data_IF_504685348842
#
_entry.id   IF_504685348842
#
_cell.length_a   1.000
_cell.length_b   1.000
_cell.length_c   1.000
_cell.angle_alpha   90.00
_cell.angle_beta   90.00
_cell.angle_gamma   90.00
#
_symmetry.space_group_name_H-M   'P 1'
#
loop_
_entity.id
_entity.type
_entity.pdbx_description
1 polymer ?
#
# COMPACT_ATOMS: atom_id res chain seq x y z
N UNK A 1 -14.50 31.89 -22.68
CA UNK A 1 -13.83 31.44 -22.14
C UNK A 1 -12.43 31.32 -22.64
N UNK A 2 -11.91 31.94 -21.70
CA UNK A 2 -10.06 32.60 -21.70
C UNK A 2 -9.61 30.96 -21.75
N UNK A 3 -8.53 30.62 -22.91
CA UNK A 3 -7.70 29.59 -23.06
C UNK A 3 -6.73 30.00 -21.53
N UNK A 4 -6.83 28.97 -20.51
CA UNK A 4 -5.61 28.93 -19.55
C UNK A 4 -4.63 28.35 -20.52
N UNK A 5 -3.60 29.08 -20.38
CA UNK A 5 -2.22 28.23 -20.88
C UNK A 5 -1.69 27.47 -19.46
N UNK A 6 -1.65 25.92 -20.17
CA UNK A 6 -1.54 24.77 -19.01
C UNK A 6 -0.58 24.46 -20.23
N UNK A 7 0.23 23.91 -18.51
CA UNK A 7 1.81 23.28 -19.06
C UNK A 7 1.14 21.74 -20.06
N UNK A 8 -0.05 20.94 -20.54
CA UNK A 8 -0.86 20.42 -21.40
C UNK A 8 -0.67 21.27 -22.65
N UNK A 9 -0.52 22.62 -23.00
CA UNK A 9 -0.91 23.23 -24.06
C UNK A 9 -2.11 23.15 -24.75
N UNK A 10 -3.05 21.96 -24.57
CA UNK A 10 -4.40 22.14 -24.88
C UNK A 10 -5.47 21.79 -23.70
N UNK A 11 -6.26 22.59 -23.80
CA UNK A 11 -7.75 22.37 -22.64
C UNK A 11 -8.65 20.34 -22.93
N UNK A 12 -8.34 19.84 -24.09
CA UNK A 12 -8.74 18.47 -24.07
C UNK A 12 -7.67 17.53 -23.51
N UNK A 13 -6.53 17.76 -24.00
CA UNK A 13 -5.42 17.04 -22.77
C UNK A 13 -5.27 17.18 -21.44
N UNK A 14 -5.65 18.06 -21.16
CA UNK A 14 -5.34 18.65 -19.57
C UNK A 14 -7.33 18.40 -19.33
N UNK A 15 -8.28 18.23 -19.82
CA UNK A 15 -9.57 17.35 -19.03
C UNK A 15 -9.08 15.87 -19.25
N UNK A 16 -8.42 15.71 -20.08
CA UNK A 16 -8.46 13.72 -20.06
C UNK A 16 -7.49 13.64 -18.73
N UNK A 17 -6.44 14.28 -19.06
CA UNK A 17 -5.74 14.14 -17.55
C UNK A 17 -6.21 13.90 -16.72
N UNK A 18 -7.32 15.30 -16.29
CA UNK A 18 -7.94 15.64 -14.86
C UNK A 18 -8.76 14.38 -15.03
N UNK A 19 -9.67 13.65 -15.78
CA UNK A 19 -10.51 12.42 -16.09
C UNK A 19 -9.83 11.77 -15.37
N UNK A 20 -8.71 10.80 -16.09
CA UNK A 20 -7.91 9.91 -15.77
C UNK A 20 -7.45 10.15 -14.72
N UNK A 21 -7.08 10.68 -13.66
CA UNK A 21 -6.28 11.24 -12.40
C UNK A 21 -7.46 10.77 -11.19
N UNK A 22 -8.83 11.61 -11.73
CA UNK A 22 -9.84 11.48 -10.31
C UNK A 22 -10.71 9.99 -10.61
N UNK A 23 -10.53 8.95 -12.11
CA UNK A 23 -10.86 7.64 -11.93
C UNK A 23 -9.75 6.90 -11.19
N UNK A 24 -8.08 6.85 -11.22
CA UNK A 24 -7.74 6.57 -10.57
C UNK A 24 -8.15 6.84 -8.89
N UNK A 25 -8.17 8.18 -8.32
CA UNK A 25 -8.74 8.49 -6.84
C UNK A 25 -9.53 7.78 -6.32
N UNK A 26 -10.71 7.60 -7.54
CA UNK A 26 -11.80 7.32 -6.85
C UNK A 26 -11.65 5.38 -6.92
N UNK A 27 -10.95 4.53 -7.60
CA UNK A 27 -10.66 2.93 -7.87
C UNK A 27 -9.59 2.84 -6.98
N UNK A 28 -8.79 4.02 -6.11
CA UNK A 28 -7.62 3.61 -5.13
C UNK A 28 -8.74 3.87 -3.48
N UNK A 29 -9.76 5.24 -3.57
CA UNK A 29 -10.99 5.06 -2.78
C UNK A 29 -11.59 3.72 -2.42
N UNK A 30 -12.05 3.08 -3.34
CA UNK A 30 -13.17 2.08 -3.63
C UNK A 30 -12.26 0.56 -3.14
N UNK A 31 -10.83 0.33 -3.60
CA UNK A 31 -9.87 -0.60 -2.79
C UNK A 31 -9.96 -0.55 -1.37
N UNK A 32 -9.52 0.19 -0.56
CA UNK A 32 -10.33 0.47 0.62
C UNK A 32 -11.24 -0.16 0.98
N UNK A 33 -12.23 -0.32 0.30
CA UNK A 33 -13.58 -0.80 0.80
C UNK A 33 -13.38 -2.71 0.41
N UNK A 34 -12.57 -2.64 -0.57
CA UNK A 34 -12.35 -4.11 -1.15
C UNK A 34 -11.53 -4.82 -0.12
N UNK A 35 -10.06 -4.29 0.20
CA UNK A 35 -9.12 -4.78 1.52
C UNK A 35 -9.71 -4.75 2.69
N UNK A 36 -10.92 -4.10 2.88
CA UNK A 36 -11.38 -4.03 4.03
C UNK A 36 -12.54 -5.15 4.63
N UNK A 37 -13.21 -5.59 3.13
CA UNK A 37 -13.85 -7.00 2.95
C UNK A 37 -12.86 -8.44 3.32
N UNK A 38 -11.81 -8.25 2.29
CA UNK A 38 -10.77 -9.44 2.49
C UNK A 38 -10.35 -9.65 3.87
N UNK A 39 -10.30 -8.43 4.39
CA UNK A 39 -9.42 -8.84 6.06
C UNK A 39 -10.60 -8.67 7.06
N UNK A 40 -11.75 -8.45 7.11
CA UNK A 40 -12.85 -9.00 7.69
C UNK A 40 -13.53 -10.49 7.53
N UNK A 41 -13.20 -10.93 6.34
CA UNK A 41 -13.39 -12.39 6.34
C UNK A 41 -12.46 -13.28 6.85
N UNK A 42 -10.80 -12.95 6.41
CA UNK A 42 -10.19 -13.79 7.51
C UNK A 42 -9.82 -13.91 8.57
N UNK A 43 -10.25 -12.27 9.10
CA UNK A 43 -10.62 -12.46 10.69
C UNK A 43 -11.49 -13.67 11.16
N UNK A 44 -12.88 -13.84 10.21
CA UNK A 44 -13.53 -14.71 11.03
C UNK A 44 -13.01 -16.13 11.14
N UNK A 45 -11.67 -16.51 10.40
CA UNK A 45 -10.87 -17.75 10.70
C UNK A 45 -9.80 -17.71 12.11
N UNK A 46 -9.34 -16.43 12.06
CA UNK A 46 -8.06 -16.23 12.93
C UNK A 46 -8.20 -15.78 14.30
N UNK A 47 -9.75 -14.75 14.68
CA UNK A 47 -9.52 -14.18 15.68
C UNK A 47 -11.50 -14.57 16.51
N UNK A 48 -11.58 -15.74 17.23
CA UNK A 48 -13.06 -16.03 17.25
C UNK A 48 -13.50 -15.48 18.30
N UNK A 49 -12.33 -15.13 19.03
CA UNK A 49 -13.22 -14.53 21.20
C UNK A 49 -13.11 -13.77 21.55
N UNK A 50 -11.49 -13.11 21.39
CA UNK A 50 -10.86 -11.52 21.82
C UNK A 50 -10.08 -10.90 20.80
N UNK A 51 -10.03 -9.74 20.37
CA UNK A 51 -8.77 -8.98 19.78
C UNK A 51 -8.09 -8.24 20.41
N UNK A 52 -6.69 -8.39 20.33
CA UNK A 52 -6.04 -7.36 21.47
C UNK A 52 -5.96 -5.98 20.48
N UNK A 53 -5.37 -5.56 21.02
CA UNK A 53 -4.80 -3.99 20.05
C UNK A 53 -3.92 -4.26 19.50
N UNK A 54 -2.80 -5.29 19.67
CA UNK A 54 -2.02 -5.49 18.70
C UNK A 54 -1.99 -6.49 17.42
N UNK A 55 -3.25 -7.00 17.99
CA UNK A 55 -4.15 -8.24 16.65
C UNK A 55 -4.86 -7.47 15.63
N UNK A 56 -5.31 -6.12 15.80
CA UNK A 56 -5.86 -5.25 15.12
C UNK A 56 -4.43 -4.77 14.47
N UNK A 57 -3.44 -4.13 14.58
CA UNK A 57 -2.58 -4.11 13.68
C UNK A 57 -2.65 -4.89 12.27
N UNK A 58 -2.48 -6.26 12.87
CA UNK A 58 -2.15 -7.63 11.66
C UNK A 58 -3.86 -7.58 11.10
N UNK A 59 -4.79 -7.52 11.65
CA UNK A 59 -5.69 -8.08 10.77
C UNK A 59 -6.39 -6.79 9.95
N UNK A 60 -5.77 -5.56 9.85
CA UNK A 60 -6.44 -4.48 8.84
C UNK A 60 -5.07 -3.81 8.41
N UNK A 61 -3.74 -4.19 8.22
CA UNK A 61 -2.87 -3.70 7.89
C UNK A 61 -3.15 -3.10 6.37
N UNK A 62 -3.87 -3.82 5.29
CA UNK A 62 -3.85 -3.40 4.05
C UNK A 62 -4.77 -2.36 3.82
N UNK A 63 -5.85 -2.44 4.66
CA UNK A 63 -6.98 -1.22 4.32
C UNK A 63 -6.82 -0.13 5.12
N UNK A 64 -5.79 -0.22 6.30
CA UNK A 64 -4.93 0.83 6.97
C UNK A 64 -3.89 1.89 6.07
N UNK A 65 -3.04 0.70 5.58
CA UNK A 65 -2.60 1.69 4.26
C UNK A 65 -2.87 2.27 3.26
N UNK A 66 -3.83 1.96 2.87
CA UNK A 66 -4.18 2.02 1.58
C UNK A 66 -5.33 3.45 2.20
N UNK A 67 -5.64 3.09 2.91
CA UNK A 67 -6.56 4.80 3.31
C UNK A 67 -5.56 5.95 3.76
N UNK A 68 -4.22 5.43 4.52
CA UNK A 68 -3.70 6.27 4.97
C UNK A 68 -3.34 7.21 3.48
N UNK A 69 -2.81 6.38 2.88
CA UNK A 69 -1.86 7.12 1.48
C UNK A 69 -3.02 7.42 0.35
N UNK A 70 -4.47 6.97 0.54
CA UNK A 70 -5.80 7.60 0.10
C UNK A 70 -5.32 9.19 0.32
N UNK A 71 -5.81 9.21 1.87
CA UNK A 71 -5.57 10.58 2.69
C UNK A 71 -5.08 11.03 1.91
N UNK A 72 -3.65 10.93 2.08
CA UNK A 72 -2.78 11.79 2.05
C UNK A 72 -2.02 12.11 0.62
N UNK A 73 -2.94 11.62 -0.53
CA UNK A 73 -3.00 11.64 -1.93
C UNK A 73 -4.00 12.91 -2.35
N UNK A 74 -4.56 13.13 -1.24
CA UNK A 74 -6.51 13.56 -1.49
C UNK A 74 -5.85 14.95 -0.72
N UNK A 75 -4.89 15.01 0.26
CA UNK A 75 -4.59 16.31 0.83
C UNK A 75 -3.33 16.75 0.14
N UNK A 76 -2.17 16.24 -0.63
CA UNK A 76 -1.50 16.32 -1.74
C UNK A 76 -2.20 17.21 -2.96
N UNK A 77 -3.29 16.59 -2.99
CA UNK A 77 -4.19 17.65 -4.35
C UNK A 77 -4.87 18.67 -3.70
N UNK A 78 -5.49 18.68 -2.67
CA UNK A 78 -5.88 19.60 -2.11
C UNK A 78 -4.77 20.79 -1.79
N UNK A 79 -3.56 20.76 -1.42
CA UNK A 79 -2.55 21.59 -0.89
C UNK A 79 -2.16 22.25 -2.63
N UNK A 80 -1.69 21.34 -3.49
CA UNK A 80 -1.30 21.75 -4.66
C UNK A 80 -2.67 22.72 -5.85
N UNK A 81 -3.73 21.57 -6.27
CA UNK A 81 -4.50 22.06 -6.90
C UNK A 81 -5.77 23.31 -6.71
N UNK A 82 -6.31 22.86 -5.24
CA UNK A 82 -7.56 23.58 -4.38
C UNK A 82 -7.20 25.05 -4.20
N UNK A 83 -5.99 24.94 -2.97
CA UNK A 83 -5.57 25.79 -1.98
C UNK A 83 -4.81 26.76 -2.63
N UNK A 84 -4.97 27.92 -1.96
CA UNK A 84 -4.12 29.03 -2.47
C UNK A 84 -3.36 28.47 -1.57
N UNK A 85 -1.83 29.45 -1.59
CA UNK A 85 -0.80 29.65 -0.69
C UNK A 85 -1.10 30.28 0.48
N UNK A 86 -2.21 31.65 0.05
CA UNK A 86 -2.55 32.35 0.81
C UNK A 86 -3.69 31.96 2.13
N UNK A 87 -4.31 31.33 1.78
CA UNK A 87 -5.41 30.29 2.73
C UNK A 87 -4.67 29.18 3.61
N UNK A 88 -3.29 28.82 3.49
CA UNK A 88 -2.96 27.86 4.46
C UNK A 88 -1.88 28.66 5.56
N UNK A 89 -2.67 29.17 6.61
CA UNK A 89 -2.36 29.57 7.70
C UNK A 89 -3.20 29.20 8.59
N UNK A 90 -2.41 29.50 10.05
CA UNK A 90 -3.44 29.48 11.37
C UNK A 90 -3.45 27.65 11.94
N UNK A 91 -4.84 27.57 11.78
CA UNK A 91 -5.49 26.59 12.01
C UNK A 91 -5.39 25.55 10.98
N UNK A 92 -5.46 25.99 9.56
CA UNK A 92 -5.69 24.66 8.71
C UNK A 92 -4.05 24.18 8.26
N UNK A 93 -2.82 24.93 8.20
CA UNK A 93 -1.98 24.43 8.58
C UNK A 93 -2.06 23.45 9.59
N UNK A 94 -2.09 23.71 11.31
CA UNK A 94 -1.57 22.95 11.92
C UNK A 94 -2.54 21.45 11.21
N UNK A 95 -3.88 21.55 10.88
CA UNK A 95 -4.76 20.27 10.62
C UNK A 95 -4.09 19.44 9.72
N UNK A 96 -3.35 20.16 8.63
CA UNK A 96 -2.82 19.73 7.38
C UNK A 96 -1.54 18.94 7.74
N UNK A 97 -0.84 19.40 9.00
CA UNK A 97 0.19 18.71 9.36
C UNK A 97 -0.18 17.79 10.31
N UNK A 98 -0.96 17.93 11.42
CA UNK A 98 -1.70 16.85 12.35
C UNK A 98 -2.11 15.72 11.23
N UNK A 99 -3.09 15.97 10.13
CA UNK A 99 -3.49 14.95 9.70
C UNK A 99 -2.79 13.78 8.41
N UNK A 100 -1.47 14.91 8.31
CA UNK A 100 -0.13 14.21 7.33
C UNK A 100 0.54 12.95 8.79
N UNK A 101 0.93 13.89 9.93
CA UNK A 101 1.45 12.76 11.15
C UNK A 101 0.81 11.65 11.29
N UNK A 102 -1.18 11.72 11.43
CA UNK A 102 -1.19 10.88 11.79
C UNK A 102 -1.26 9.73 10.53
N UNK A 103 -1.58 10.05 9.41
CA UNK A 103 -1.26 9.21 8.11
C UNK A 103 0.14 8.37 8.06
N UNK A 104 1.06 9.08 8.66
CA UNK A 104 2.62 8.61 8.91
C UNK A 104 2.32 7.73 9.66
N UNK A 105 2.32 8.04 10.53
CA UNK A 105 1.94 7.12 12.00
C UNK A 105 1.16 5.66 11.62
N UNK A 106 -0.20 6.03 10.39
CA UNK A 106 -0.79 5.09 10.27
C UNK A 106 -0.09 3.79 9.48
N UNK A 107 0.84 4.79 8.51
CA UNK A 107 1.67 3.72 7.34
C UNK A 107 2.72 3.45 8.28
N UNK A 108 3.61 3.60 9.22
CA UNK A 108 4.16 2.35 10.06
C UNK A 108 3.79 1.79 10.61
N UNK A 109 2.80 1.96 11.43
CA UNK A 109 1.75 0.77 12.04
C UNK A 109 1.62 -0.38 11.03
N UNK A 110 0.83 -0.12 9.46
CA UNK A 110 0.43 -0.86 8.82
C UNK A 110 1.77 -2.22 8.43
N UNK A 111 2.82 -1.03 8.22
CA UNK A 111 3.98 -1.99 7.85
C UNK A 111 4.92 -2.96 8.80
N UNK A 112 4.13 -2.46 9.95
CA UNK A 112 4.87 -3.44 11.33
C UNK A 112 3.34 -4.40 11.81
N UNK A 113 2.20 -4.49 10.81
CA UNK A 113 1.01 -6.02 10.85
C UNK A 113 1.75 -6.72 9.33
N UNK A 114 2.13 -6.05 8.22
CA UNK A 114 3.06 -6.86 7.21
C UNK A 114 3.85 -8.14 7.89
N UNK A 115 4.92 -7.38 8.83
CA UNK A 115 5.83 -7.87 9.36
C UNK A 115 5.08 -8.86 9.99
N UNK A 116 4.45 -8.42 11.50
CA UNK A 116 3.94 -9.93 12.17
C UNK A 116 3.22 -10.75 11.49
N UNK A 117 2.72 -10.36 10.31
CA UNK A 117 1.64 -11.77 9.53
C UNK A 117 2.80 -12.59 8.93
N UNK A 118 4.01 -11.91 8.28
CA UNK A 118 5.36 -12.57 7.42
C UNK A 118 5.69 -13.38 9.09
N UNK A 119 5.95 -13.34 10.26
CA UNK A 119 6.43 -13.39 11.28
C UNK A 119 5.64 -14.84 11.66
N UNK A 120 3.80 -14.70 12.12
CA UNK A 120 2.95 -15.60 12.33
C UNK A 120 3.06 -16.58 11.08
N UNK A 121 3.95 -16.30 9.69
CA UNK A 121 3.59 -17.40 9.05
C UNK A 121 4.87 -18.44 9.04
N UNK A 122 5.94 -18.25 9.76
CA UNK A 122 6.95 -18.95 10.33
C UNK A 122 7.04 -19.21 11.49
N UNK A 123 6.16 -18.83 12.35
CA UNK A 123 5.72 -19.56 13.51
C UNK A 123 4.84 -20.74 13.37
N UNK A 124 5.39 -22.14 12.99
CA UNK A 124 4.51 -22.99 12.32
C UNK A 124 5.04 -24.41 12.73
N UNK A 125 4.51 -25.02 12.84
CA UNK A 125 4.59 -26.70 13.88
C UNK A 125 4.24 -27.58 13.21
N UNK A 126 4.78 -29.02 12.92
CA UNK A 126 4.26 -29.97 12.10
C UNK A 126 2.56 -30.46 12.36
N UNK A 127 1.84 -31.08 12.44
CA UNK A 127 0.57 -31.35 12.70
C UNK A 127 0.77 -32.41 13.65
N UNK A 128 0.12 -32.26 14.75
CA UNK A 128 0.42 -33.65 15.69
C UNK A 128 0.05 -34.89 15.46
N UNK A 129 -1.60 -34.48 14.70
CA UNK A 129 -2.47 -36.09 14.46
C UNK A 129 -1.72 -36.51 13.19
N UNK A 130 -1.61 -37.48 13.03
CA UNK A 130 -1.20 -38.69 11.82
C UNK A 130 -2.37 -38.33 10.47
N UNK A 131 -3.89 -38.19 10.79
CA UNK A 131 -4.59 -37.75 9.53
C UNK A 131 -5.19 -36.43 10.10
N UNK A 132 -5.17 -35.44 8.94
CA UNK A 132 -5.67 -33.86 9.20
C UNK A 132 -7.40 -34.40 8.55
N UNK A 133 -7.52 -35.42 8.07
CA UNK A 133 -9.35 -35.44 7.83
C UNK A 133 -9.84 -35.46 9.38
N UNK A 134 -9.07 -36.05 10.48
CA UNK A 134 -9.85 -36.34 11.56
C UNK A 134 -10.03 -34.93 12.40
N UNK A 135 -9.65 -33.84 11.95
CA UNK A 135 -10.25 -32.52 12.46
C UNK A 135 -11.26 -31.82 12.10
N UNK A 136 -11.79 -32.66 10.86
CA UNK A 136 -13.26 -31.85 9.77
C UNK A 136 -14.35 -31.46 10.94
N UNK A 137 -14.96 -30.89 10.81
CA UNK A 137 -16.02 -30.69 12.02
C UNK A 137 -15.74 -29.98 12.92
N UNK A 138 -14.74 -29.93 13.66
CA UNK A 138 -13.92 -29.07 14.58
C UNK A 138 -13.84 -27.46 14.11
N UNK A 139 -13.18 -26.53 14.56
CA UNK A 139 -12.54 -25.32 14.89
C UNK A 139 -11.70 -25.13 13.69
N UNK A 140 -11.31 -26.23 12.98
CA UNK A 140 -9.95 -26.09 12.71
C UNK A 140 -10.65 -25.61 10.79
N UNK A 141 -9.35 -24.25 10.30
CA UNK A 141 -9.68 -23.94 8.90
C UNK A 141 -8.25 -24.30 8.14
N UNK A 142 -8.16 -24.06 6.90
CA UNK A 142 -7.65 -24.22 5.90
C UNK A 142 -6.92 -22.95 5.03
N UNK A 143 -5.53 -23.08 5.39
CA UNK A 143 -5.45 -22.44 4.34
C UNK A 143 -4.75 -22.67 3.04
N UNK A 144 -6.02 -21.68 2.09
CA UNK A 144 -5.43 -21.99 0.29
C UNK A 144 -4.87 -21.28 0.12
N UNK A 145 -4.50 -19.79 0.16
CA UNK A 145 -3.87 -18.89 -0.40
C UNK A 145 -3.64 -17.88 0.52
N UNK A 146 -2.48 -17.26 0.31
CA UNK A 146 -2.11 -15.95 0.93
C UNK A 146 -2.97 -15.10 1.49
N UNK A 147 -3.46 -14.60 2.12
CA UNK A 147 -4.62 -14.11 3.20
C UNK A 147 -6.47 -14.27 2.86
N UNK A 148 -6.44 -16.12 2.30
CA UNK A 148 -7.44 -16.59 1.96
C UNK A 148 -7.27 -17.99 2.98
N UNK A 149 -8.60 -18.03 3.56
CA UNK A 149 -9.35 -19.25 4.45
C UNK A 149 -10.47 -19.68 4.35
N UNK A 150 -10.23 -21.21 4.53
CA UNK A 150 -11.65 -21.94 3.96
C UNK A 150 -11.83 -22.56 5.48
N UNK A 151 -13.26 -22.96 5.65
CA UNK A 151 -13.28 -24.03 6.98
C UNK A 151 -12.74 -25.17 5.91
N UNK A 152 -12.02 -26.06 7.44
CA UNK A 152 -11.61 -27.47 7.24
C UNK A 152 -12.82 -28.80 6.70
N UNK A 153 -12.91 -28.80 5.39
CA UNK A 153 -13.98 -29.38 5.07
C UNK A 153 -13.47 -31.35 4.84
N UNK A 154 -13.72 -32.64 4.11
CA UNK A 154 -13.69 -34.08 4.20
C UNK A 154 -13.13 -33.72 2.78
N UNK A 155 -13.07 -33.18 1.50
CA UNK A 155 -12.41 -32.87 0.44
C UNK A 155 -11.28 -31.90 0.76
N UNK A 156 -11.54 -30.59 1.15
CA UNK A 156 -10.38 -29.89 1.36
C UNK A 156 -9.20 -30.87 2.05
N UNK A 157 -9.37 -31.50 3.20
CA UNK A 157 -8.42 -32.59 3.94
C UNK A 157 -7.42 -33.40 3.04
N UNK A 158 -8.74 -33.69 2.32
CA UNK A 158 -8.16 -35.27 1.06
C UNK A 158 -7.41 -34.72 0.08
N UNK A 159 -7.38 -33.02 0.13
CA UNK A 159 -6.49 -32.30 -1.16
C UNK A 159 -5.22 -32.02 -0.70
N UNK A 160 -4.86 -31.85 0.79
CA UNK A 160 -3.71 -31.28 1.59
C UNK A 160 -2.17 -32.07 0.90
N UNK A 161 -1.27 -31.79 0.78
CA UNK A 161 0.01 -32.20 0.93
C UNK A 161 0.34 -33.33 1.90
N UNK A 162 1.82 -34.19 1.65
CA UNK A 162 1.87 -35.47 2.87
C UNK A 162 2.68 -34.66 3.88
N UNK A 163 3.01 -33.43 4.06
CA UNK A 163 3.22 -32.38 5.17
C UNK A 163 2.81 -31.33 5.43
N UNK A 164 1.50 -31.71 6.74
CA UNK A 164 1.03 -30.34 6.95
C UNK A 164 1.41 -29.69 8.19
N UNK A 165 1.13 -28.45 8.70
CA UNK A 165 1.61 -27.39 9.51
C UNK A 165 0.35 -26.87 10.28
N UNK A 166 0.77 -26.64 11.18
CA UNK A 166 -0.28 -25.60 11.90
C UNK A 166 0.38 -24.53 12.19
N UNK A 167 -0.27 -23.18 11.77
CA UNK A 167 0.05 -21.88 11.99
C UNK A 167 -0.04 -21.21 13.17
N UNK A 168 1.33 -21.15 14.08
CA UNK A 168 1.31 -20.37 14.94
C UNK A 168 0.53 -20.92 16.57
N UNK A 169 -0.31 -20.13 17.50
CA UNK A 169 -1.61 -20.48 18.01
C UNK A 169 -3.08 -20.66 17.40
N UNK A 170 -3.08 -20.58 16.39
CA UNK A 170 -4.20 -20.56 15.48
C UNK A 170 -4.46 -22.16 15.05
N UNK A 171 -6.01 -22.30 14.78
CA UNK A 171 -6.71 -23.62 14.50
C UNK A 171 -6.13 -23.74 13.27
N UNK A 172 -5.54 -23.14 12.82
CA UNK A 172 -5.31 -22.75 10.79
C UNK A 172 -4.32 -24.44 10.18
N UNK A 173 -4.52 -25.08 9.34
CA UNK A 173 -3.91 -26.27 8.76
C UNK A 173 -3.86 -25.90 7.81
N UNK A 174 -1.75 -25.63 6.78
CA UNK A 174 -1.50 -25.39 5.93
C UNK A 174 -0.73 -26.88 5.17
N UNK A 175 -0.96 -26.91 3.96
CA UNK A 175 0.40 -28.33 3.25
C UNK A 175 2.18 -27.19 3.36
N UNK A 176 2.80 -28.04 3.19
CA UNK A 176 4.17 -27.51 2.69
C UNK A 176 4.25 -26.43 1.38
N UNK A 177 3.40 -26.49 0.55
CA UNK A 177 3.30 -26.40 -0.84
C UNK A 177 3.19 -24.82 -0.59
N UNK A 178 1.39 -24.36 -0.19
CA UNK A 178 1.08 -23.36 -0.07
C UNK A 178 1.54 -22.55 1.00
N UNK A 179 2.01 -22.98 2.23
CA UNK A 179 2.73 -22.51 3.10
C UNK A 179 4.11 -21.67 2.56
N UNK A 180 4.43 -22.46 1.83
CA UNK A 180 5.98 -22.00 1.27
C UNK A 180 5.50 -20.67 0.08
N UNK A 181 4.63 -21.01 -0.45
CA UNK A 181 3.63 -19.65 -1.37
C UNK A 181 3.83 -18.36 -0.45
N UNK A 182 2.64 -18.27 0.75
CA UNK A 182 2.16 -17.97 1.58
C UNK A 182 3.47 -16.87 1.81
N UNK A 183 4.18 -17.54 2.66
CA UNK A 183 6.05 -16.97 3.07
C UNK A 183 6.32 -16.08 1.94
N UNK A 184 6.39 -16.42 0.60
CA UNK A 184 7.13 -15.32 -0.10
C UNK A 184 5.78 -14.23 -0.63
N UNK A 185 5.10 -14.28 -0.69
CA UNK A 185 3.58 -13.46 -0.73
C UNK A 185 4.23 -12.36 0.47
N UNK A 186 3.63 -12.56 1.93
CA UNK A 186 4.35 -11.95 2.89
C UNK A 186 5.23 -11.42 2.94
N UNK A 187 6.52 -11.60 1.73
CA UNK A 187 7.88 -11.39 2.25
C UNK A 187 7.55 -9.56 1.35
N UNK A 188 6.61 -9.83 -0.29
CA UNK A 188 6.19 -8.85 -1.25
C UNK A 188 5.73 -7.89 -0.79
N UNK A 189 4.91 -8.34 0.32
CA UNK A 189 3.65 -7.31 1.28
C UNK A 189 5.32 -6.19 2.31
N UNK A 190 6.16 -6.94 2.76
CA UNK A 190 6.87 -6.33 3.73
C UNK A 190 7.66 -5.52 2.56
N UNK A 191 8.64 -5.90 1.41
CA UNK A 191 8.92 -5.14 0.93
C UNK A 191 8.50 -4.02 0.27
N UNK A 192 7.54 -4.44 -0.71
CA UNK A 192 6.73 -3.35 -0.82
C UNK A 192 6.39 -2.16 0.01
N UNK A 193 5.76 -2.52 0.78
CA UNK A 193 5.46 -1.23 2.23
C UNK A 193 6.93 -0.67 2.54
N UNK A 194 8.04 -1.54 2.80
CA UNK A 194 9.10 -0.26 2.91
C UNK A 194 9.78 -0.17 1.38
N UNK A 195 9.62 -0.44 0.61
CA UNK A 195 9.93 -0.09 -0.58
C UNK A 195 9.19 1.77 -0.73
N UNK A 196 7.78 1.84 -0.78
CA UNK A 196 7.16 3.12 -0.28
C UNK A 196 7.61 3.95 0.46
N UNK A 197 7.76 3.55 1.85
CA UNK A 197 7.84 4.88 2.74
C UNK A 197 9.73 4.73 2.05
N UNK A 198 10.62 4.03 1.65
CA UNK A 198 11.90 4.61 1.00
C UNK A 198 11.58 5.71 -0.12
N UNK A 199 10.69 5.14 -1.01
CA UNK A 199 10.32 6.56 -2.11
C UNK A 199 10.45 7.73 -1.08
N UNK A 200 8.89 7.80 -0.16
CA UNK A 200 8.89 9.12 0.80
C UNK A 200 10.37 9.73 1.44
N UNK A 201 10.88 8.54 1.85
CA UNK A 201 11.95 9.60 2.29
C UNK A 201 13.06 9.95 1.15
N UNK A 202 13.42 9.41 0.59
CA UNK A 202 14.26 10.00 -0.85
C UNK A 202 13.53 11.29 -1.10
N UNK A 203 12.34 11.26 -1.17
CA UNK A 203 11.75 12.30 -2.11
C UNK A 203 11.51 13.81 -0.63
N UNK A 204 11.49 13.18 0.34
CA UNK A 204 11.77 14.12 1.15
C UNK A 204 13.17 14.80 1.53
N UNK A 205 14.02 13.96 1.80
CA UNK A 205 15.63 14.48 1.91
C UNK A 205 15.68 15.07 0.60
N UNK A 206 15.52 15.15 -0.49
CA UNK A 206 15.91 16.03 -1.78
C UNK A 206 15.24 17.59 -1.65
N UNK A 207 14.19 17.04 -1.29
CA UNK A 207 13.44 18.71 -1.20
C UNK A 207 14.00 19.18 0.03
N UNK A 208 14.22 18.75 1.58
CA UNK A 208 15.34 19.30 2.07
C UNK A 208 16.59 19.86 1.73
N UNK A 209 17.36 18.80 1.30
CA UNK A 209 18.59 19.65 0.36
C UNK A 209 18.44 20.54 -0.37
N UNK A 210 17.34 20.46 -1.48
CA UNK A 210 16.90 21.43 -2.52
C UNK A 210 17.08 22.91 -1.39
N UNK A 211 15.93 22.88 -0.95
CA UNK A 211 15.80 24.28 0.08
C UNK A 211 16.92 24.53 1.14
N UNK A 212 17.84 23.70 1.50
CA UNK A 212 18.89 24.53 2.04
C UNK A 212 20.25 25.29 1.20
N UNK A 213 19.96 24.81 -0.32
CA UNK A 213 20.43 25.26 -1.29
C UNK A 213 22.12 24.62 -1.68
N UNK A 214 21.63 22.59 -1.15
CA UNK A 214 23.14 21.97 -0.66
C UNK A 214 23.15 20.99 -1.51
N UNK A 215 22.12 20.76 -2.28
CA UNK A 215 21.61 19.91 -3.65
C UNK A 215 23.07 19.81 -4.39
N UNK A 216 24.11 18.99 -4.53
CA UNK A 216 25.07 18.64 -5.07
C UNK A 216 24.51 17.54 -6.62
N UNK A 217 25.55 18.22 -7.58
CA UNK A 217 25.23 16.84 -8.41
C UNK A 217 25.09 15.56 -8.66
N UNK A 218 26.26 15.39 -7.65
CA UNK A 218 26.75 13.87 -6.95
C UNK A 218 25.36 13.47 -6.38
N UNK A 219 24.80 13.83 -5.44
CA UNK A 219 23.80 13.56 -4.66
C UNK A 219 22.66 13.43 -5.53
N UNK A 220 22.43 14.54 -5.88
CA UNK A 220 20.95 14.37 -7.37
C UNK A 220 21.48 13.18 -8.36
N UNK A 221 22.79 12.30 -8.65
CA UNK A 221 22.66 11.33 -9.52
C UNK A 221 22.41 10.11 -8.82
N UNK A 222 23.00 9.90 -7.34
CA UNK A 222 22.68 9.00 -6.41
C UNK A 222 21.12 8.52 -6.07
N UNK A 223 20.19 9.72 -6.10
CA UNK A 223 18.81 10.13 -5.27
C UNK A 223 18.60 9.02 -7.06
N UNK A 224 18.73 9.58 -7.97
CA UNK A 224 17.91 9.27 -9.08
C UNK A 224 18.23 7.65 -9.72
N UNK A 225 19.67 7.09 -8.98
CA UNK A 225 19.50 5.47 -8.96
C UNK A 225 18.95 4.97 -7.96
N UNK A 226 18.83 5.32 -6.92
CA UNK A 226 18.60 4.57 -5.72
C UNK A 226 16.37 4.73 -5.39
N UNK A 227 15.90 5.96 -6.26
CA UNK A 227 14.61 5.78 -7.32
C UNK A 227 14.38 4.58 -7.77
N UNK A 228 15.57 4.58 -8.89
CA UNK A 228 15.46 3.61 -9.84
C UNK A 228 15.30 2.31 -9.73
N UNK A 229 16.06 1.85 -8.47
CA UNK A 229 16.24 0.33 -7.76
C UNK A 229 14.94 0.53 -7.19
N UNK A 230 14.45 1.45 -6.47
CA UNK A 230 13.62 1.05 -5.53
C UNK A 230 11.70 0.99 -6.71
N UNK A 231 11.89 1.76 -7.32
CA UNK A 231 10.78 1.93 -8.69
C UNK A 231 10.96 0.23 -9.40
N UNK A 232 12.41 -0.38 -9.74
CA UNK A 232 12.19 -1.44 -9.79
C UNK A 232 11.46 -2.43 -9.26
N UNK A 233 12.08 -2.58 -7.91
CA UNK A 233 11.65 -3.53 -6.85
C UNK A 233 9.96 -3.40 -6.74
N UNK A 234 9.36 -1.89 -6.90
CA UNK A 234 7.67 -2.16 -6.99
C UNK A 234 7.28 -3.11 -7.98
N UNK A 235 8.07 -2.48 -9.17
CA UNK A 235 7.22 -2.89 -10.59
C UNK A 235 7.86 -4.99 -9.89
N UNK A 236 8.35 -5.04 -9.46
CA UNK A 236 8.42 -6.47 -9.52
C UNK A 236 7.63 -7.01 -8.49
N UNK A 237 7.36 -6.61 -7.18
CA UNK A 237 6.30 -7.38 -6.22
C UNK A 237 4.93 -6.99 -7.11
N UNK A 238 4.69 -5.92 -7.51
CA UNK A 238 3.51 -5.75 -8.76
C UNK A 238 3.22 -7.10 -9.61
N UNK A 239 4.29 -7.90 -10.53
CA UNK A 239 4.60 -8.51 -11.43
C UNK A 239 4.18 -9.64 -10.46
N UNK A 240 4.85 -9.35 -9.29
CA UNK A 240 4.67 -11.05 -8.13
C UNK A 240 3.45 -11.24 -8.02
N UNK A 241 2.73 -10.36 -7.57
CA UNK A 241 1.42 -10.61 -6.97
C UNK A 241 0.32 -10.87 -8.63
N UNK A 242 0.62 -10.48 -9.64
CA UNK A 242 -0.17 -10.45 -10.41
C UNK A 242 -0.09 -12.23 -11.10
N UNK A 243 1.37 -13.16 -10.26
CA UNK A 243 1.33 -14.07 -10.74
C UNK A 243 1.10 -15.29 -10.15
N UNK A 244 1.21 -15.03 -8.61
CA UNK A 244 1.17 -16.21 -7.49
C UNK A 244 0.17 -14.80 -6.39
N UNK A 245 -0.24 -14.28 -6.38
CA UNK A 245 -1.06 -13.80 -5.03
C UNK A 245 -2.62 -12.78 -5.90
N UNK A 246 -3.22 -12.67 -5.24
CA UNK A 246 -4.32 -11.76 -5.55
C UNK A 246 -4.37 -10.44 -6.02
N UNK A 247 -5.15 -10.71 -6.82
CA UNK A 247 -6.04 -9.80 -8.55
C UNK A 247 -5.89 -8.07 -7.80
N UNK A 248 -6.38 -8.20 -6.56
CA UNK A 248 -6.52 -6.90 -5.90
C UNK A 248 -5.27 -6.39 -5.83
N UNK A 249 -4.21 -6.94 -5.28
CA UNK A 249 -2.84 -6.33 -4.98
C UNK A 249 -2.65 -5.94 -6.24
N UNK A 250 -2.36 -7.13 -7.24
CA UNK A 250 -1.90 -6.20 -8.28
C UNK A 250 -2.34 -4.96 -9.22
N UNK A 251 -3.61 -5.06 -8.88
CA UNK A 251 -4.42 -4.06 -9.42
C UNK A 251 -3.98 -2.65 -8.80
N UNK A 252 -4.36 -3.10 -6.92
CA UNK A 252 -3.76 -1.77 -6.66
C UNK A 252 -2.67 -1.42 -6.60
N UNK A 253 -1.31 -1.65 -6.47
CA UNK A 253 -0.14 -1.52 -7.10
C UNK A 253 -0.08 -0.94 -8.30
N UNK A 254 -0.54 -1.13 -9.20
CA UNK A 254 -1.06 -0.62 -10.29
C UNK A 254 -1.47 0.76 -10.82
N UNK A 255 -2.49 1.00 -9.94
CA UNK A 255 -2.97 2.32 -9.28
C UNK A 255 -2.30 3.39 -8.57
N UNK A 256 -1.65 2.74 -8.00
CA UNK A 256 -0.76 3.22 -7.08
C UNK A 256 0.75 3.91 -7.82
N UNK A 257 1.29 3.21 -9.01
CA UNK A 257 2.30 3.58 -9.13
C UNK A 257 1.68 4.67 -11.03
N UNK A 258 0.40 4.67 -11.29
CA UNK A 258 0.27 5.64 -11.69
C UNK A 258 -0.37 6.79 -11.37
N UNK A 259 -1.00 6.36 -9.89
CA UNK A 259 -1.11 7.57 -9.25
C UNK A 259 0.39 8.72 -9.00
N UNK A 260 1.43 8.05 -8.40
CA UNK A 260 2.78 8.93 -8.35
C UNK A 260 2.78 9.33 -9.41
N UNK A 261 2.95 8.65 -11.17
CA UNK A 261 2.71 9.63 -12.17
C UNK A 261 2.05 11.07 -11.96
N UNK A 262 0.66 10.99 -11.63
CA UNK A 262 -0.04 12.02 -11.49
C UNK A 262 0.45 12.96 -10.53
N UNK A 263 0.67 12.71 -10.05
CA UNK A 263 0.96 13.60 -8.28
C UNK A 263 2.50 14.55 -9.27
N UNK A 264 3.66 13.61 -9.87
CA UNK A 264 4.68 14.74 -10.54
C UNK A 264 4.05 15.91 -11.67
N UNK A 265 3.37 14.97 -12.71
CA UNK A 265 2.80 15.86 -13.38
C UNK A 265 1.87 17.29 -12.51
N UNK A 266 1.30 17.18 -11.42
CA UNK A 266 0.43 17.97 -10.84
C UNK A 266 1.75 18.86 -10.42
N UNK A 267 2.66 18.45 -9.75
CA UNK A 267 3.57 19.61 -9.79
C UNK A 267 4.16 20.27 -10.80
N UNK A 268 4.52 19.55 -11.59
CA UNK A 268 5.09 20.61 -13.02
C UNK A 268 4.40 21.19 -13.12
N UNK A 269 2.92 21.10 -13.55
CA UNK A 269 1.65 21.79 -13.50
C UNK A 269 1.53 23.54 -13.09
N UNK A 270 1.84 23.12 -11.61
CA UNK A 270 1.91 23.85 -10.28
C UNK A 270 3.12 24.83 -10.63
N UNK A 271 4.32 24.10 -11.07
CA UNK A 271 5.61 25.28 -11.24
C UNK A 271 5.36 25.93 -12.13
N UNK A 272 4.67 25.42 -13.71
CA UNK A 272 4.59 26.09 -14.81
C UNK A 272 3.73 27.72 -14.71
N UNK A 273 2.44 27.07 -13.70
CA UNK A 273 1.65 28.62 -12.84
C UNK A 273 2.26 29.53 -12.42
N UNK A 274 3.14 28.73 -11.30
CA UNK A 274 3.91 30.35 -10.42
C UNK A 274 5.31 30.62 -11.39
N UNK A 275 5.87 30.09 -12.39
CA UNK A 275 6.62 30.86 -13.31
C UNK A 275 6.10 32.06 -14.28
N UNK A 276 4.69 31.72 -14.24
CA UNK A 276 3.94 32.73 -15.38
C UNK A 276 3.56 33.69 -14.45
N UNK A 277 3.46 33.82 -13.08
CA UNK A 277 2.63 34.34 -12.25
C UNK A 277 3.90 35.10 -11.73
N UNK A 278 5.27 34.89 -11.79
CA UNK A 278 6.36 35.69 -11.55
C UNK A 278 6.36 36.73 -12.92
N UNK A 279 5.76 38.37 -13.02
CA UNK A 279 6.24 39.10 -13.85
C UNK A 279 8.27 39.23 -13.68
N UNK A 280 8.37 39.12 -14.40
CA UNK A 280 9.80 39.71 -14.51
C UNK A 280 10.12 41.55 -13.71
N UNK A 281 10.41 41.18 -12.01
CA UNK A 281 10.87 43.06 -11.82
C UNK A 281 11.94 42.58 -11.63
N UNK A 282 12.48 43.19 -12.80
CA UNK A 282 13.85 43.65 -13.03
C UNK A 282 13.91 44.88 -14.16
#
# INVERSE_FOLDING_TARGET
MEARNTYFGNSARYRLFKAAKYIVYVLLSFNIYLFLQEELLALSFTYADDIEPGQLIQAFSATIDTAAWVILLLMFELETAVLNDRDIHGPVKWGLHGLRGLCSIALVYAFTGYYQELVTLYDVSPLSVADVCTLVGGDYSRLVEFDEYETLTAAGCAAMGEQVYTVANFNIVVDSETLRSAQILAWVDVVNALAWILVVIVLEVEVRLQLRGDLSDQVMNATKIIKLIIYAMLFICAGYWGYDGDFLDFWDACLWLFAFIFIELNVFEWQFETDQVQPVSA
#
